data_IF_433483106957
#
_entry.id   IF_433483106957
#
_cell.length_a   1.000
_cell.length_b   1.000
_cell.length_c   1.000
_cell.angle_alpha   90.00
_cell.angle_beta   90.00
_cell.angle_gamma   90.00
#
_symmetry.space_group_name_H-M   'P 1'
#
loop_
_entity.id
_entity.type
_entity.pdbx_description
1 polymer ?
#
# COMPACT_ATOMS: atom_id res chain seq x y z
N UNK A 1 31.59 -34.24 15.57
CA UNK A 1 31.56 -33.04 15.72
C UNK A 1 31.45 -32.17 14.76
N UNK A 2 30.07 -31.65 13.83
CA UNK A 2 29.76 -31.16 12.69
C UNK A 2 29.97 -29.45 12.73
N UNK A 3 30.98 -28.99 11.93
CA UNK A 3 31.30 -27.76 12.00
C UNK A 3 29.76 -26.96 12.04
N UNK A 4 29.88 -26.25 12.76
CA UNK A 4 28.40 -25.18 12.92
C UNK A 4 28.83 -24.01 11.75
N UNK A 5 28.16 -24.90 10.63
CA UNK A 5 28.14 -23.49 9.22
C UNK A 5 27.51 -21.91 10.14
N UNK A 6 28.71 -21.16 10.59
CA UNK A 6 28.26 -19.68 10.80
C UNK A 6 27.60 -19.20 9.40
N UNK A 7 26.42 -19.50 9.03
CA UNK A 7 25.58 -18.91 7.77
C UNK A 7 24.11 -19.17 8.19
N UNK A 8 23.52 -17.99 7.24
CA UNK A 8 21.86 -17.33 7.63
C UNK A 8 21.31 -18.42 6.73
N UNK A 9 20.17 -18.50 7.65
CA UNK A 9 19.24 -19.96 7.24
C UNK A 9 18.89 -19.22 5.79
N UNK A 10 18.66 -20.45 5.27
CA UNK A 10 18.06 -20.41 3.90
C UNK A 10 16.74 -19.64 3.83
N UNK A 11 15.97 -19.28 2.88
CA UNK A 11 15.06 -18.33 2.73
C UNK A 11 13.57 -18.90 2.48
N UNK A 12 13.90 -20.56 2.28
CA UNK A 12 12.42 -21.90 2.96
C UNK A 12 13.25 -21.95 4.27
N UNK A 13 13.62 -21.57 5.14
CA UNK A 13 13.61 -21.60 6.95
C UNK A 13 13.45 -20.46 7.22
N UNK A 14 13.68 -19.41 6.72
CA UNK A 14 13.24 -17.98 6.97
C UNK A 14 12.08 -18.01 6.63
N UNK A 15 11.23 -18.14 5.13
CA UNK A 15 9.64 -18.20 4.93
C UNK A 15 8.94 -19.31 6.06
N UNK A 16 9.41 -20.52 6.85
CA UNK A 16 8.75 -21.51 7.34
C UNK A 16 8.92 -20.72 8.82
N UNK A 17 9.72 -19.82 9.47
CA UNK A 17 9.33 -18.54 10.51
C UNK A 17 8.58 -17.89 10.91
N UNK A 18 8.11 -17.43 9.18
CA UNK A 18 6.62 -16.85 9.04
C UNK A 18 5.58 -17.68 9.74
N UNK A 19 5.57 -18.82 8.81
CA UNK A 19 4.46 -19.89 8.95
C UNK A 19 4.42 -20.54 10.34
N UNK A 20 4.97 -20.52 10.92
CA UNK A 20 5.44 -20.88 12.45
C UNK A 20 4.53 -19.75 13.46
N UNK A 21 5.26 -18.79 13.51
CA UNK A 21 4.24 -17.37 14.15
C UNK A 21 3.02 -17.24 13.58
N UNK A 22 2.76 -17.03 12.16
CA UNK A 22 1.53 -16.99 11.69
C UNK A 22 0.62 -18.61 12.44
N UNK A 23 0.59 -19.29 12.56
CA UNK A 23 -0.11 -20.40 13.14
C UNK A 23 -0.04 -20.07 14.71
N UNK A 24 1.25 -20.09 15.25
CA UNK A 24 1.10 -19.72 17.03
C UNK A 24 0.22 -18.62 17.19
N UNK A 25 0.59 -17.53 16.95
CA UNK A 25 -0.06 -16.06 17.25
C UNK A 25 -1.70 -16.40 16.67
N UNK A 26 -2.12 -16.84 16.13
CA UNK A 26 -3.50 -16.84 15.68
C UNK A 26 -4.26 -18.23 16.89
N UNK A 27 -3.15 -19.60 16.76
CA UNK A 27 -4.20 -20.19 18.07
C UNK A 27 -4.11 -19.25 19.00
N UNK A 28 -3.18 -18.87 19.55
CA UNK A 28 -3.08 -18.58 21.04
C UNK A 28 -3.94 -16.71 21.07
N UNK A 29 -4.55 -16.60 19.57
CA UNK A 29 -5.39 -15.82 20.01
C UNK A 29 -6.81 -16.25 19.99
N UNK A 30 -7.25 -17.73 19.25
CA UNK A 30 -8.23 -18.44 18.81
C UNK A 30 -9.13 -17.61 18.17
N UNK A 31 -8.26 -16.80 17.06
CA UNK A 31 -8.68 -16.09 16.05
C UNK A 31 -7.37 -15.48 15.20
N UNK A 32 -7.93 -15.83 13.68
CA UNK A 32 -7.49 -15.23 12.82
C UNK A 32 -7.38 -15.70 11.22
N UNK A 33 -6.13 -15.23 10.58
CA UNK A 33 -6.03 -16.21 9.29
C UNK A 33 -4.62 -16.89 8.96
N UNK A 34 -5.14 -18.02 9.16
CA UNK A 34 -3.61 -18.62 8.72
C UNK A 34 -3.07 -19.22 7.25
N UNK A 35 -4.26 -19.18 6.46
CA UNK A 35 -4.43 -19.74 5.31
C UNK A 35 -2.99 -18.70 4.54
N UNK A 36 -3.69 -17.79 4.32
CA UNK A 36 -2.53 -16.55 3.31
C UNK A 36 -1.36 -16.57 3.80
N UNK A 37 -1.12 -16.02 5.01
CA UNK A 37 0.09 -15.95 5.57
C UNK A 37 1.21 -17.04 5.57
N UNK A 38 0.46 -18.46 5.51
CA UNK A 38 1.18 -19.72 4.90
C UNK A 38 1.66 -19.93 3.88
N UNK A 39 0.88 -19.80 2.54
CA UNK A 39 0.56 -19.48 1.39
C UNK A 39 1.73 -19.05 0.62
N UNK A 40 1.68 -17.52 1.14
CA UNK A 40 2.41 -16.40 0.89
C UNK A 40 3.64 -15.82 1.52
N UNK A 41 4.44 -17.23 2.17
CA UNK A 41 5.65 -16.83 2.74
C UNK A 41 6.81 -16.72 1.80
N UNK A 42 7.08 -17.54 1.34
CA UNK A 42 8.11 -18.13 0.17
C UNK A 42 8.18 -16.51 -0.57
N UNK A 43 7.23 -16.26 -1.00
CA UNK A 43 7.04 -15.11 -2.19
C UNK A 43 7.21 -13.60 -1.27
N UNK A 44 6.66 -13.61 -0.17
CA UNK A 44 7.00 -12.37 1.07
C UNK A 44 8.73 -12.45 1.09
N UNK A 45 9.10 -13.82 1.85
CA UNK A 45 10.50 -13.88 2.11
C UNK A 45 11.71 -13.62 0.44
N UNK A 46 11.36 -14.04 -0.58
CA UNK A 46 11.95 -13.65 -1.78
C UNK A 46 11.83 -11.84 -1.94
N UNK A 47 10.80 -11.37 -1.99
CA UNK A 47 10.88 -9.85 -2.01
C UNK A 47 11.62 -9.60 -0.83
N UNK A 48 11.13 -9.44 0.29
CA UNK A 48 11.92 -8.87 1.38
C UNK A 48 13.70 -9.39 1.51
N UNK A 49 13.99 -10.62 1.26
CA UNK A 49 15.25 -10.61 1.12
C UNK A 49 16.64 -10.37 0.06
N UNK A 50 15.43 -10.21 -1.34
CA UNK A 50 16.35 -9.91 -2.24
C UNK A 50 16.17 -8.48 -2.43
N UNK A 51 15.28 -7.50 -2.49
CA UNK A 51 14.64 -6.58 -3.59
C UNK A 51 14.67 -4.87 -2.30
N UNK A 52 13.18 -5.45 -1.43
CA UNK A 52 13.04 -4.39 -0.93
C UNK A 52 14.16 -3.50 -0.35
N UNK A 53 13.90 -2.24 -0.31
CA UNK A 53 14.67 -1.14 0.44
C UNK A 53 13.63 -1.14 1.84
N UNK A 54 14.17 -1.07 2.94
CA UNK A 54 13.53 -0.42 3.78
C UNK A 54 14.81 -0.35 4.85
N UNK A 55 14.12 0.27 6.37
CA UNK A 55 15.11 0.37 7.35
C UNK A 55 14.38 0.74 8.72
N UNK A 56 13.86 -0.55 9.59
CA UNK A 56 13.13 -0.78 10.23
C UNK A 56 13.60 0.47 11.86
N UNK A 57 14.98 0.93 11.65
CA UNK A 57 15.52 1.59 12.86
C UNK A 57 14.67 3.18 11.92
N UNK A 58 14.87 3.65 10.96
CA UNK A 58 13.64 5.00 10.30
C UNK A 58 12.54 4.27 9.44
N UNK A 59 11.71 4.09 10.11
CA UNK A 59 10.56 3.15 9.37
C UNK A 59 9.26 4.74 8.44
N UNK A 60 10.01 6.11 9.19
CA UNK A 60 9.52 7.05 8.25
C UNK A 60 10.33 7.91 7.01
N UNK A 61 11.38 7.27 6.83
CA UNK A 61 12.61 7.36 5.46
C UNK A 61 11.82 7.44 4.04
N UNK A 62 11.86 8.94 3.84
CA UNK A 62 10.82 9.06 2.80
C UNK A 62 11.15 7.80 1.46
N UNK A 63 12.40 7.95 1.44
CA UNK A 63 12.49 7.13 -0.23
C UNK A 63 12.89 5.33 0.53
N UNK A 64 12.12 4.59 1.25
CA UNK A 64 12.30 3.63 1.29
C UNK A 64 10.90 3.10 0.07
N UNK A 65 11.17 1.84 -0.21
CA UNK A 65 10.23 1.11 -0.50
C UNK A 65 8.67 0.86 0.10
N UNK A 66 7.69 1.46 -0.87
CA UNK A 66 6.17 0.97 -0.03
C UNK A 66 6.03 -0.83 0.07
N UNK A 67 5.52 -0.85 1.20
CA UNK A 67 5.02 -2.42 0.93
C UNK A 67 3.43 -2.33 1.29
N UNK A 68 2.60 -2.82 0.76
CA UNK A 68 0.78 -2.82 1.13
C UNK A 68 0.23 -4.08 1.16
N UNK A 69 -0.26 -4.89 2.26
CA UNK A 69 -0.59 -5.88 2.26
C UNK A 69 -2.41 -5.92 2.18
N UNK A 70 -3.02 -5.99 0.68
CA UNK A 70 -4.15 -5.26 0.18
C UNK A 70 -5.14 -6.43 0.75
N UNK A 71 -4.07 -7.82 0.94
CA UNK A 71 -5.70 -8.69 1.36
C UNK A 71 -5.23 -8.61 2.94
N UNK A 72 -5.38 -7.68 3.60
CA UNK A 72 -5.58 -7.32 5.36
C UNK A 72 -5.74 -8.19 6.42
N UNK A 73 -6.42 -9.50 5.51
CA UNK A 73 -6.97 -10.58 6.62
C UNK A 73 -5.44 -11.18 7.09
N UNK A 74 -4.89 -11.28 6.07
CA UNK A 74 -3.24 -11.93 6.24
C UNK A 74 -2.51 -10.74 7.16
N UNK A 75 -3.07 -10.29 7.87
CA UNK A 75 -1.87 -9.45 9.03
C UNK A 75 -1.12 -10.09 9.53
N UNK A 76 -1.07 -11.45 9.97
CA UNK A 76 0.47 -12.00 10.38
C UNK A 76 1.39 -12.15 9.73
N UNK A 77 0.96 -12.24 8.61
CA UNK A 77 2.23 -12.40 7.73
C UNK A 77 3.35 -11.12 7.61
N UNK A 78 2.41 -9.85 7.70
CA UNK A 78 3.63 -8.41 8.05
C UNK A 78 3.78 -8.27 8.93
N UNK A 79 3.37 -8.67 10.68
CA UNK A 79 3.65 -8.36 11.49
C UNK A 79 4.71 -9.32 12.02
N UNK A 80 5.01 -10.75 11.24
CA UNK A 80 6.16 -11.45 11.51
C UNK A 80 7.14 -11.27 10.49
N UNK A 81 7.10 -10.75 9.55
CA UNK A 81 8.23 -9.97 9.00
C UNK A 81 8.59 -8.46 9.84
N UNK A 82 7.45 -7.99 10.21
CA UNK A 82 8.20 -6.47 11.26
C UNK A 82 8.78 -6.87 12.33
N UNK A 83 8.17 -7.97 13.09
CA UNK A 83 8.98 -8.72 14.26
C UNK A 83 10.55 -8.84 13.89
N UNK A 84 10.71 -9.92 12.69
CA UNK A 84 11.63 -10.91 12.53
C UNK A 84 12.90 -9.49 11.75
N UNK A 85 12.51 -8.66 11.14
CA UNK A 85 13.45 -7.48 10.80
C UNK A 85 13.93 -6.55 12.20
N UNK A 86 13.30 -6.76 13.02
CA UNK A 86 13.95 -5.91 14.44
C UNK A 86 12.81 -4.23 14.39
N UNK A 87 11.43 -4.35 14.23
CA UNK A 87 10.96 -3.16 14.22
C UNK A 87 11.03 -3.11 15.74
N UNK A 88 11.24 -2.00 16.30
CA UNK A 88 11.36 -1.83 17.92
C UNK A 88 9.94 -1.87 18.65
N UNK A 89 9.24 -1.78 18.06
CA UNK A 89 7.41 -1.84 18.61
C UNK A 89 6.67 -3.00 17.89
N UNK A 90 7.74 -4.29 17.63
CA UNK A 90 6.93 -5.52 17.25
C UNK A 90 8.00 -6.44 18.06
N UNK A 91 7.88 -6.52 19.14
CA UNK A 91 8.86 -7.64 19.69
C UNK A 91 7.73 -8.67 20.28
N UNK A 92 8.29 -9.80 20.42
CA UNK A 92 7.66 -11.26 20.12
C UNK A 92 6.31 -11.32 21.27
N UNK A 93 6.43 -10.34 22.45
CA UNK A 93 5.01 -9.90 23.04
C UNK A 93 3.82 -9.44 22.64
N UNK A 94 4.22 -8.92 21.35
CA UNK A 94 3.48 -8.05 20.38
C UNK A 94 2.68 -9.18 19.52
N UNK A 95 3.42 -10.04 18.94
CA UNK A 95 2.75 -11.28 18.25
C UNK A 95 1.80 -12.38 18.74
N UNK A 96 2.59 -12.30 20.17
CA UNK A 96 1.72 -13.67 21.58
C UNK A 96 0.68 -12.36 22.07
N UNK A 97 0.07 -11.55 21.12
CA UNK A 97 -1.15 -10.81 21.99
C UNK A 97 -1.64 -10.30 20.72
N UNK A 98 -1.64 -10.81 19.55
CA UNK A 98 -2.26 -10.56 18.30
C UNK A 98 -4.08 -11.03 18.45
N UNK A 99 -4.25 -9.88 17.93
CA UNK A 99 -5.89 -9.53 18.38
C UNK A 99 -6.62 -9.26 19.69
N UNK A 100 -5.50 -9.25 20.31
CA UNK A 100 -5.80 -8.72 21.80
C UNK A 100 -5.82 -6.91 22.33
N UNK A 101 -6.64 -6.63 22.80
CA UNK A 101 -7.21 -5.11 23.35
C UNK A 101 -5.98 -4.32 23.62
N UNK A 102 -5.66 -3.17 23.29
CA UNK A 102 -4.58 -2.35 23.79
C UNK A 102 -2.83 -2.79 22.98
N UNK A 103 -3.10 -3.79 22.17
CA UNK A 103 -1.97 -4.30 21.63
C UNK A 103 -1.94 -3.98 20.40
N UNK A 104 -0.43 -3.72 19.34
CA UNK A 104 -0.77 -2.97 17.68
C UNK A 104 -0.91 -3.95 17.10
N UNK A 105 -0.59 -5.25 17.26
CA UNK A 105 -1.12 -6.29 15.85
C UNK A 105 -2.70 -6.74 16.23
N UNK A 106 -3.33 -5.91 15.42
CA UNK A 106 -4.62 -5.79 15.35
C UNK A 106 -5.04 -6.76 14.29
N UNK A 107 -6.40 -7.17 14.58
CA UNK A 107 -7.12 -8.03 13.49
C UNK A 107 -6.26 -7.82 11.97
N UNK A 108 -6.27 -6.69 11.73
CA UNK A 108 -5.94 -6.24 10.15
C UNK A 108 -4.43 -5.13 10.13
N UNK A 109 -4.14 -4.77 9.99
CA UNK A 109 -3.07 -3.91 9.51
C UNK A 109 -3.24 -2.30 9.71
N UNK A 110 -2.82 -1.82 10.84
CA UNK A 110 -3.58 -0.01 10.71
C UNK A 110 -2.41 0.58 10.95
N UNK A 111 -2.81 1.51 9.87
CA UNK A 111 -1.30 2.38 9.75
C UNK A 111 -1.15 3.46 11.68
N UNK A 112 -0.48 3.97 11.62
CA UNK A 112 0.02 4.46 12.87
C UNK A 112 -0.40 3.90 13.94
N UNK A 113 -0.89 2.44 14.38
CA UNK A 113 -1.11 2.02 15.13
C UNK A 113 0.69 0.64 15.52
N UNK A 114 1.10 0.44 14.14
CA UNK A 114 2.77 -0.17 14.45
C UNK A 114 3.38 1.03 13.14
N UNK A 115 4.61 0.43 13.44
CA UNK A 115 5.63 0.85 12.51
C UNK A 115 5.57 0.52 11.38
N UNK A 116 6.07 0.64 10.22
CA UNK A 116 6.10 -0.19 8.64
C UNK A 116 4.69 -0.33 8.05
N UNK A 117 3.57 -0.09 8.83
CA UNK A 117 2.49 -0.29 7.94
C UNK A 117 1.88 0.82 7.15
N UNK A 118 2.03 0.73 5.63
CA UNK A 118 1.91 2.01 5.48
C UNK A 118 0.51 2.58 4.77
N UNK A 119 -0.52 1.71 5.23
CA UNK A 119 -1.62 2.28 4.79
C UNK A 119 -2.88 1.08 5.93
N UNK A 120 -3.80 1.25 6.30
CA UNK A 120 -4.61 0.43 7.17
C UNK A 120 -5.31 -0.34 6.03
N UNK A 121 -5.71 -1.46 6.01
CA UNK A 121 -6.32 -2.51 4.84
C UNK A 121 -7.25 -2.93 5.80
N UNK A 122 -7.54 -4.40 5.00
CA UNK A 122 -8.97 -4.96 5.63
C UNK A 122 -9.93 -4.89 4.60
N UNK A 123 -10.90 -3.61 4.24
CA UNK A 123 -12.05 -3.93 3.06
C UNK A 123 -10.93 -4.18 2.25
N UNK A 124 -11.09 -5.04 1.28
CA UNK A 124 -10.62 -5.54 0.04
C UNK A 124 -10.89 -4.58 -1.19
N UNK A 125 -9.67 -4.39 -1.85
CA UNK A 125 -9.58 -4.27 -2.79
C UNK A 125 -9.00 -2.45 -2.54
N UNK A 126 -8.98 -1.97 -1.10
CA UNK A 126 -8.56 -0.61 -0.59
C UNK A 126 -7.05 -0.77 -1.08
N UNK A 127 -6.54 -1.69 -0.27
CA UNK A 127 -5.00 -1.70 -0.38
C UNK A 127 -4.51 -1.57 -2.02
N UNK A 128 -4.32 -2.48 -2.84
CA UNK A 128 -4.03 -2.15 -4.22
C UNK A 128 -4.61 -0.10 -4.75
N UNK A 129 -5.75 0.04 -4.61
CA UNK A 129 -6.05 1.19 -4.58
C UNK A 129 -5.04 2.50 -4.18
N UNK A 130 -5.21 1.86 -3.18
CA UNK A 130 -4.19 3.16 -2.18
C UNK A 130 -2.79 2.97 -2.55
N UNK A 131 -2.12 1.80 -2.85
CA UNK A 131 -0.95 2.06 -3.41
C UNK A 131 -0.59 2.19 -4.82
N UNK A 132 -1.70 2.47 -5.63
CA UNK A 132 -1.79 3.56 -6.82
C UNK A 132 -1.78 4.48 -6.56
N UNK A 133 -2.22 5.37 -5.63
CA UNK A 133 -1.64 6.40 -5.23
C UNK A 133 -0.51 6.70 -4.31
N UNK A 134 0.49 5.63 -3.58
CA UNK A 134 1.79 6.04 -3.12
C UNK A 134 3.12 5.79 -4.62
N UNK A 135 2.68 4.75 -5.33
CA UNK A 135 3.02 4.90 -6.83
C UNK A 135 2.92 6.11 -7.58
N UNK A 136 1.79 6.80 -7.94
CA UNK A 136 1.74 8.05 -8.58
C UNK A 136 2.43 9.30 -8.04
N UNK A 137 2.53 9.64 -6.59
CA UNK A 137 3.34 10.48 -5.94
C UNK A 137 4.72 10.02 -5.70
N UNK A 138 5.12 8.99 -5.85
CA UNK A 138 6.73 8.80 -6.33
C UNK A 138 6.85 9.17 -7.17
N UNK A 139 6.34 9.01 -8.60
CA UNK A 139 6.68 9.51 -10.08
C UNK A 139 6.55 10.69 -9.67
N UNK A 140 5.47 11.38 -9.30
CA UNK A 140 5.05 13.33 -9.06
C UNK A 140 6.52 13.96 -8.34
N UNK A 141 7.04 13.37 -6.89
CA UNK A 141 7.80 13.62 -6.19
C UNK A 141 9.58 13.78 -7.00
N UNK A 142 9.38 12.34 -7.55
CA UNK A 142 10.79 11.94 -8.50
C UNK A 142 10.86 13.30 -9.86
N UNK A 143 9.86 13.09 -10.19
CA UNK A 143 9.98 14.18 -11.51
C UNK A 143 10.03 15.63 -10.79
N UNK A 144 10.02 16.15 -9.68
CA UNK A 144 9.96 17.20 -8.85
C UNK A 144 11.27 17.79 -8.08
N UNK A 145 11.59 16.35 -7.90
CA UNK A 145 13.27 17.04 -6.85
C UNK A 145 14.25 16.16 -7.47
N UNK A 146 14.17 14.73 -7.99
CA UNK A 146 15.05 14.13 -9.20
C UNK A 146 15.71 12.65 -8.11
N UNK A 147 15.65 11.77 -9.30
CA UNK A 147 15.74 10.25 -8.27
C UNK A 147 17.02 10.26 -7.54
N UNK A 148 17.61 11.19 -7.19
CA UNK A 148 18.69 11.37 -5.97
C UNK A 148 17.92 11.41 -4.40
N UNK A 149 16.85 12.06 -4.81
CA UNK A 149 16.16 11.70 -3.92
C UNK A 149 14.51 10.88 -3.76
N UNK A 150 14.41 10.39 -4.68
CA UNK A 150 13.03 9.36 -4.93
C UNK A 150 13.57 9.08 -6.18
N UNK A 151 13.56 7.69 -5.33
CA UNK A 151 13.82 6.28 -6.72
C UNK A 151 13.19 4.89 -5.49
N UNK A 152 12.03 4.70 -5.65
CA UNK A 152 11.62 3.16 -4.73
C UNK A 152 10.51 2.97 -5.39
N UNK A 153 10.13 1.71 -5.05
CA UNK A 153 9.07 0.96 -5.50
C UNK A 153 8.14 0.96 -4.59
N UNK A 154 6.66 0.44 -5.44
CA UNK A 154 5.34 -0.21 -4.75
C UNK A 154 4.60 -1.40 -4.64
N UNK A 155 5.37 -1.80 -3.66
CA UNK A 155 4.90 -3.39 -3.22
C UNK A 155 3.70 -3.68 -3.20
N UNK A 156 2.77 -4.88 -3.60
CA UNK A 156 1.15 -5.10 -2.92
C UNK A 156 1.45 -6.45 -2.88
N UNK A 157 0.71 -7.23 -2.05
CA UNK A 157 0.27 -8.39 -1.74
C UNK A 157 -1.42 -8.17 -2.12
N UNK A 158 -2.01 -9.25 -3.03
CA UNK A 158 -3.38 -8.98 -3.09
C UNK A 158 -3.96 -10.20 -3.39
N UNK A 159 -5.01 -10.29 -2.58
CA UNK A 159 -5.63 -11.55 -3.21
C UNK A 159 -6.97 -11.99 -3.94
N UNK A 160 -7.52 -12.47 -4.01
CA UNK A 160 -8.74 -12.89 -5.24
C UNK A 160 -9.92 -12.23 -4.80
N UNK A 161 -10.31 -11.71 -3.63
CA UNK A 161 -11.10 -11.17 -2.40
C UNK A 161 -10.82 -9.45 -3.48
N UNK A 162 -9.57 -8.83 -2.99
CA UNK A 162 -9.56 -8.13 -3.48
C UNK A 162 -9.12 -7.19 -5.10
N UNK A 163 -8.75 -8.70 -6.32
CA UNK A 163 -9.39 -8.27 -7.35
C UNK A 163 -10.93 -8.61 -7.81
N UNK A 164 -11.81 -9.40 -7.30
CA UNK A 164 -13.27 -9.18 -7.39
C UNK A 164 -13.83 -8.24 -7.04
N UNK A 165 -13.41 -6.87 -6.01
CA UNK A 165 -13.78 -5.49 -5.84
C UNK A 165 -13.98 -4.59 -6.84
N UNK A 166 -14.73 -3.91 -6.75
CA UNK A 166 -15.05 -2.89 -8.13
C UNK A 166 -13.71 -1.81 -8.07
N UNK A 167 -13.13 -1.81 -7.21
CA UNK A 167 -12.15 -0.45 -7.17
C UNK A 167 -10.82 -0.93 -7.45
N UNK A 168 -10.90 -2.15 -7.69
CA UNK A 168 -9.67 -2.82 -7.84
C UNK A 168 -9.46 -2.51 -9.38
N UNK A 169 -10.66 -2.58 -10.40
CA UNK A 169 -10.60 -2.43 -11.69
C UNK A 169 -10.45 -0.95 -11.90
N UNK A 170 -10.79 -0.04 -11.17
CA UNK A 170 -10.82 1.12 -10.88
C UNK A 170 -9.25 1.80 -11.29
N UNK A 171 -8.49 0.97 -9.71
CA UNK A 171 -7.54 1.31 -9.94
C UNK A 171 -6.19 0.94 -11.20
N UNK A 172 -6.21 -0.25 -11.92
CA UNK A 172 -5.69 -1.61 -12.47
C UNK A 172 -5.94 -0.52 -13.95
N UNK A 173 -7.03 -0.09 -14.44
CA UNK A 173 -7.04 0.63 -15.43
C UNK A 173 -5.93 2.30 -15.08
N UNK A 174 -6.12 2.78 -13.92
CA UNK A 174 -5.92 4.01 -13.87
C UNK A 174 -4.50 3.83 -14.05
N UNK A 175 -3.50 3.08 -12.94
CA UNK A 175 -2.05 2.97 -13.02
C UNK A 175 -1.78 2.14 -14.21
N UNK A 176 -2.51 1.61 -14.85
CA UNK A 176 -2.29 1.35 -16.66
C UNK A 176 -2.02 2.40 -17.70
N UNK A 177 -3.12 2.86 -17.46
CA UNK A 177 -2.78 4.34 -18.34
C UNK A 177 -1.85 5.42 -17.40
N UNK A 178 -1.77 5.67 -16.33
CA UNK A 178 -0.61 6.71 -16.08
C UNK A 178 0.93 5.54 -16.03
N UNK A 179 0.73 4.78 -16.29
CA UNK A 179 2.16 3.83 -16.70
C UNK A 179 2.91 3.43 -15.48
N UNK A 180 2.46 3.35 -14.15
CA UNK A 180 2.98 3.40 -13.20
C UNK A 180 4.05 2.29 -13.04
N UNK A 181 5.21 2.60 -13.49
CA UNK A 181 6.18 1.22 -13.72
C UNK A 181 6.78 1.11 -12.55
N UNK A 182 6.95 1.70 -11.01
CA UNK A 182 7.21 1.40 -9.84
C UNK A 182 6.23 0.47 -8.79
N UNK A 183 5.30 0.17 -9.66
CA UNK A 183 3.82 -0.58 -9.04
C UNK A 183 3.84 -1.93 -9.51
N UNK A 184 4.45 -2.99 -8.46
CA UNK A 184 4.97 -4.25 -8.20
C UNK A 184 3.41 -5.27 -7.55
N UNK A 185 2.69 -5.69 -8.38
CA UNK A 185 1.49 -6.88 -6.84
C UNK A 185 1.94 -7.94 -7.28
N UNK A 186 1.87 -8.71 -6.62
CA UNK A 186 2.00 -9.91 -5.95
C UNK A 186 0.27 -10.60 -5.79
N UNK A 187 -0.56 -11.26 -6.93
CA UNK A 187 -1.36 -11.89 -6.62
C UNK A 187 -1.09 -13.26 -6.01
N UNK A 188 -2.03 -13.25 -5.01
CA UNK A 188 -1.80 -14.84 -4.56
C UNK A 188 -2.91 -15.88 -5.03
N UNK A 189 -2.15 -16.41 -6.03
CA UNK A 189 -3.32 -16.83 -7.02
C UNK A 189 -3.55 -18.62 -6.43
N UNK A 190 -3.84 -18.67 -5.45
CA UNK A 190 -4.56 -19.59 -4.33
C UNK A 190 -5.91 -20.62 -4.65
N UNK A 191 -6.70 -19.66 -5.72
CA UNK A 191 -8.43 -19.96 -5.86
C UNK A 191 -9.05 -20.42 -5.22
N UNK A 192 -9.05 -20.19 -3.50
CA UNK A 192 -9.72 -20.11 -2.23
C UNK A 192 -10.15 -18.37 -2.22
N UNK A 193 -11.45 -18.34 -1.71
CA UNK A 193 -11.83 -17.38 -1.30
C UNK A 193 -12.97 -17.75 0.04
N UNK A 194 -13.83 -17.16 1.16
CA UNK A 194 -14.19 -17.31 2.21
C UNK A 194 -15.29 -18.48 2.15
N UNK A 195 -15.95 -18.34 0.65
CA UNK A 195 -16.81 -19.65 0.57
C UNK A 195 -16.56 -20.66 -0.10
N UNK A 196 -15.20 -21.07 -0.02
CA UNK A 196 -14.77 -22.08 -0.55
C UNK A 196 -13.80 -21.62 -2.52
N UNK A 197 -13.87 -22.76 -3.22
CA UNK A 197 -13.39 -22.46 -4.49
C UNK A 197 -13.89 -20.91 -4.90
N UNK A 198 -12.68 -20.44 -5.63
CA UNK A 198 -13.09 -18.96 -6.43
C UNK A 198 -14.02 -19.47 -8.14
N UNK A 199 -14.15 -20.08 -8.45
CA UNK A 199 -15.03 -20.84 -9.77
C UNK A 199 -16.36 -21.24 -9.04
N UNK A 200 -16.81 -20.61 -7.54
CA UNK A 200 -18.36 -20.43 -6.83
C UNK A 200 -18.72 -19.08 -7.62
N UNK A 201 -17.89 -17.81 -8.04
CA UNK A 201 -18.18 -16.63 -7.39
C UNK A 201 -17.89 -16.06 -8.88
N UNK A 202 -16.61 -16.47 -9.23
CA UNK A 202 -15.85 -15.66 -10.73
C UNK A 202 -15.71 -16.06 -11.56
N UNK A 203 -15.38 -16.28 -12.50
CA UNK A 203 -14.81 -16.74 -14.31
C UNK A 203 -13.99 -15.76 -14.40
N UNK A 204 -13.27 -14.82 -13.93
CA UNK A 204 -12.68 -13.41 -14.59
C UNK A 204 -11.53 -13.99 -14.75
N UNK A 205 -10.78 -13.81 -16.10
CA UNK A 205 -8.86 -13.69 -16.22
C UNK A 205 -8.41 -13.09 -15.70
N UNK A 206 -8.26 -12.88 -14.83
CA UNK A 206 -7.22 -11.44 -13.93
C UNK A 206 -5.95 -11.27 -14.95
N UNK A 207 -5.35 -12.62 -15.74
CA UNK A 207 -4.32 -11.86 -15.48
C UNK A 207 -4.78 -11.12 -17.33
N UNK A 208 -5.51 -11.26 -18.42
CA UNK A 208 -6.07 -10.91 -19.13
C UNK A 208 -6.51 -9.44 -18.91
N UNK A 209 -7.53 -9.60 -17.98
CA UNK A 209 -7.89 -7.92 -17.26
C UNK A 209 -6.55 -6.95 -16.60
N UNK A 210 -5.46 -7.27 -16.61
CA UNK A 210 -4.32 -6.55 -16.19
C UNK A 210 -4.16 -6.10 -17.86
N UNK A 211 -3.57 -7.41 -18.54
CA UNK A 211 -2.68 -7.29 -19.77
C UNK A 211 -3.56 -6.00 -21.15
N UNK A 212 -4.79 -5.99 -20.49
CA UNK A 212 -5.92 -5.29 -21.30
C UNK A 212 -5.97 -3.82 -20.45
N UNK A 213 -5.73 -3.59 -19.17
CA UNK A 213 -5.76 -2.60 -19.01
C UNK A 213 -4.14 -2.05 -19.03
N UNK A 214 -3.05 -2.57 -19.79
CA UNK A 214 -1.73 -2.26 -20.33
C UNK A 214 -0.28 -2.61 -18.83
N UNK A 215 -0.74 -3.42 -18.22
CA UNK A 215 0.36 -3.75 -16.91
C UNK A 215 0.92 -5.06 -17.83
N UNK A 216 2.25 -5.03 -17.35
CA UNK A 216 3.28 -6.36 -17.35
C UNK A 216 2.69 -7.53 -16.76
N UNK A 217 2.69 -8.51 -17.05
CA UNK A 217 1.74 -9.70 -16.66
C UNK A 217 2.67 -11.22 -16.43
N UNK A 218 3.21 -11.49 -15.49
CA UNK A 218 3.81 -12.96 -15.33
C UNK A 218 3.11 -13.76 -14.03
N UNK A 219 3.29 -15.20 -14.31
CA UNK A 219 2.96 -16.05 -13.66
C UNK A 219 4.07 -17.05 -13.08
N UNK A 220 4.09 -17.30 -11.80
CA UNK A 220 5.51 -17.80 -11.30
C UNK A 220 4.62 -18.78 -10.25
N UNK A 221 5.31 -20.18 -10.12
CA UNK A 221 5.49 -21.01 -8.75
C UNK A 221 5.74 -20.07 -7.87
N UNK A 222 4.56 -20.09 -6.75
CA UNK A 222 5.18 -19.57 -5.84
C UNK A 222 5.61 -19.65 -4.58
N UNK A 223 6.09 -20.98 -4.82
CA UNK A 223 7.53 -21.66 -3.80
C UNK A 223 8.87 -22.03 -4.49
N UNK A 224 9.08 -21.54 -6.29
CA UNK A 224 10.19 -21.48 -6.56
C UNK A 224 10.79 -20.18 -6.25
N UNK A 225 11.91 -19.95 -5.41
CA UNK A 225 12.67 -19.11 -5.43
C UNK A 225 13.21 -18.11 -5.80
N UNK A 226 13.71 -18.74 -7.13
CA UNK A 226 14.74 -18.26 -8.30
C UNK A 226 13.71 -17.53 -9.14
N UNK A 227 12.26 -18.31 -9.82
CA UNK A 227 11.34 -17.98 -10.67
C UNK A 227 10.27 -16.40 -9.74
N UNK A 228 10.46 -16.92 -8.67
CA UNK A 228 9.62 -15.38 -7.80
C UNK A 228 10.83 -14.48 -8.10
N UNK A 229 12.31 -14.74 -7.86
CA UNK A 229 13.16 -13.82 -7.79
C UNK A 229 13.30 -13.48 -9.64
N UNK A 230 13.21 -13.55 -10.10
CA UNK A 230 13.36 -13.50 -11.90
C UNK A 230 12.55 -13.06 -12.16
N UNK A 231 10.93 -13.07 -11.90
CA UNK A 231 9.89 -12.21 -11.45
C UNK A 231 9.96 -11.18 -11.22
N UNK A 232 10.36 -10.51 -10.18
CA UNK A 232 10.69 -9.22 -9.78
C UNK A 232 11.22 -8.29 -10.33
N UNK A 233 12.78 -9.27 -10.71
CA UNK A 233 13.84 -8.50 -11.35
C UNK A 233 13.34 -8.23 -13.27
N UNK A 234 12.90 -8.98 -13.69
CA UNK A 234 11.91 -8.44 -15.16
C UNK A 234 11.03 -7.80 -14.59
N UNK A 235 9.57 -6.97 -13.62
CA UNK A 235 8.92 -6.22 -13.68
C UNK A 235 9.59 -4.73 -13.34
N UNK A 236 10.69 -5.07 -12.41
CA UNK A 236 11.26 -3.63 -12.04
C UNK A 236 12.15 -3.16 -14.00
N UNK A 237 12.29 -3.94 -14.24
CA UNK A 237 12.42 -2.95 -15.63
C UNK A 237 11.59 -2.89 -17.02
N UNK A 238 10.35 -3.39 -16.68
CA UNK A 238 9.45 -3.08 -17.94
C UNK A 238 9.47 -1.45 -17.97
N UNK A 239 9.10 -0.70 -17.00
CA UNK A 239 8.81 0.25 -16.94
C UNK A 239 6.78 0.74 -16.94
N UNK A 240 6.09 -0.80 -16.78
CA UNK A 240 4.89 -0.93 -16.44
C UNK A 240 4.38 -1.21 -15.94
N UNK A 241 3.33 -1.19 -15.16
CA UNK A 241 2.92 -1.35 -13.34
C UNK A 241 2.69 -3.31 -13.92
N UNK A 242 2.97 -3.65 -13.11
CA UNK A 242 3.31 -5.40 -13.08
C UNK A 242 2.61 -5.93 -12.51
N UNK A 243 1.86 -7.28 -12.87
CA UNK A 243 1.45 -8.13 -11.91
C UNK A 243 1.75 -9.50 -12.04
N UNK A 244 1.99 -9.94 -10.93
CA UNK A 244 3.07 -11.30 -10.59
C UNK A 244 1.62 -12.03 -9.81
N UNK A 245 1.23 -12.78 -10.98
CA UNK A 245 -0.01 -14.14 -10.56
C UNK A 245 1.57 -15.50 -9.57
N UNK A 246 1.25 -15.35 -8.60
CA UNK A 246 1.97 -16.44 -7.85
C UNK A 246 1.05 -17.59 -7.15
N UNK A 247 1.07 -18.44 -8.04
CA UNK A 247 0.45 -19.98 -7.63
C UNK A 247 1.49 -20.22 -6.44
N UNK A 248 0.03 -20.53 -5.57
CA UNK A 248 0.29 -20.94 -4.29
C UNK A 248 -0.83 -21.92 -3.80
N UNK A 249 -0.90 -22.38 -2.45
CA UNK A 249 -1.67 -23.53 -1.89
C UNK A 249 -2.45 -22.98 -0.55
N UNK A 250 -3.71 -22.33 -0.42
CA UNK A 250 -3.60 -21.32 0.95
C UNK A 250 -3.34 -22.30 2.35
N UNK A 251 -2.63 -22.06 3.13
CA UNK A 251 -3.02 -23.00 4.49
C UNK A 251 -1.76 -23.83 3.67
N UNK A 252 -0.54 -23.69 2.83
CA UNK A 252 0.57 -24.32 2.63
C UNK A 252 1.28 -25.20 3.71
N UNK A 253 1.45 -26.09 3.82
CA UNK A 253 2.31 -26.99 4.65
C UNK A 253 1.08 -27.38 6.51
N UNK A 254 -0.02 -27.17 6.22
CA UNK A 254 -0.94 -27.91 7.16
C UNK A 254 -1.81 -29.27 6.16
N UNK A 255 -1.25 -30.24 6.68
CA UNK A 255 -1.40 -31.36 5.46
C UNK A 255 -2.83 -32.25 5.25
N UNK A 256 -3.36 -31.59 6.28
CA UNK A 256 -5.17 -32.09 6.28
C UNK A 256 -5.46 -31.07 6.16
N UNK A 257 -5.50 -29.59 5.69
CA UNK A 257 -6.33 -28.44 5.69
C UNK A 257 -5.77 -27.89 4.46
N UNK A 258 -4.42 -27.82 4.23
CA UNK A 258 -3.75 -27.06 2.78
C UNK A 258 -4.77 -27.01 1.48
N UNK A 259 -5.06 -26.04 0.73
CA UNK A 259 -5.87 -25.78 -0.05
C UNK A 259 -7.33 -25.98 0.08
N UNK A 260 -8.12 -25.58 1.31
CA UNK A 260 -9.79 -25.80 1.95
C UNK A 260 -9.52 -24.31 2.15
N UNK A 261 -10.51 -23.30 2.17
CA UNK A 261 -11.43 -22.26 2.62
C UNK A 261 -11.53 -22.69 4.25
N UNK A 262 -11.13 -23.49 5.13
CA UNK A 262 -11.08 -24.00 5.99
C UNK A 262 -9.96 -23.47 6.66
N UNK A 263 -8.96 -23.08 6.16
CA UNK A 263 -7.64 -22.35 6.58
C UNK A 263 -7.73 -20.96 6.84
N UNK A 264 -8.80 -20.12 6.29
CA UNK A 264 -8.89 -18.83 5.37
C UNK A 264 -8.96 -18.29 6.61
N UNK A 265 -10.12 -18.73 7.57
CA UNK A 265 -9.94 -17.79 8.81
C UNK A 265 -10.57 -17.94 10.23
N UNK A 266 -10.11 -19.11 10.08
CA UNK A 266 -10.30 -20.28 11.53
C UNK A 266 -8.34 -20.63 12.07
N UNK A 267 -8.14 -20.83 13.01
CA UNK A 267 -6.84 -21.50 13.86
C UNK A 267 -7.31 -22.99 13.62
N UNK A 268 -5.68 -23.31 13.15
CA UNK A 268 -5.97 -24.71 13.01
C UNK A 268 -6.28 -25.78 13.71
N UNK A 269 -5.93 -25.52 15.26
CA UNK A 269 -6.00 -26.73 15.87
C UNK A 269 -4.77 -27.33 16.58
N UNK A 270 -4.88 -27.64 17.50
CA UNK A 270 -3.03 -28.46 18.11
C UNK A 270 -2.81 -29.42 17.34
N UNK A 271 -3.91 -30.22 16.67
CA UNK A 271 -3.30 -31.18 15.89
C UNK A 271 -2.88 -31.07 14.55
N UNK A 272 -3.67 -30.22 14.28
CA UNK A 272 -2.94 -29.54 12.44
C UNK A 272 -1.67 -28.86 12.71
N UNK A 273 -1.80 -28.05 13.69
CA UNK A 273 -0.22 -27.45 13.97
C UNK A 273 0.95 -28.37 14.04
N UNK A 274 0.68 -29.49 15.12
CA UNK A 274 1.41 -30.48 14.99
C UNK A 274 2.13 -31.41 13.68
N UNK A 275 0.77 -31.59 13.04
CA UNK A 275 1.35 -31.95 11.74
C UNK A 275 1.70 -31.17 10.62
N UNK A 276 1.68 -29.86 11.17
CA UNK A 276 2.02 -29.03 9.71
C UNK A 276 4.07 -28.69 9.98
N UNK A 277 4.10 -28.30 11.76
CA UNK A 277 5.52 -28.62 11.92
C UNK A 277 6.25 -29.50 11.40
N UNK A 278 5.33 -30.92 11.48
CA UNK A 278 6.18 -32.36 10.39
C UNK A 278 6.44 -31.72 9.54
N UNK A 279 5.33 -31.48 8.47
CA UNK A 279 5.38 -31.21 7.02
C UNK A 279 6.40 -30.50 6.71
N UNK A 280 6.71 -29.24 7.50
CA UNK A 280 7.54 -27.92 6.74
C UNK A 280 9.07 -28.47 8.08
N UNK A 281 9.01 -29.26 8.47
CA UNK A 281 10.31 -30.00 8.86
C UNK A 281 10.77 -29.21 10.32
N UNK A 282 9.99 -28.30 10.88
CA UNK A 282 9.82 -26.78 12.16
C UNK A 282 10.10 -27.65 13.49
N UNK A 283 11.00 -27.39 14.00
CA UNK A 283 10.88 -28.48 15.47
C UNK A 283 11.15 -27.21 16.11
N UNK A 284 11.10 -26.48 16.44
CA UNK A 284 10.99 -25.45 17.23
C UNK A 284 9.43 -24.95 18.29
N UNK A 285 9.53 -25.06 19.35
CA UNK A 285 8.45 -24.61 20.66
C UNK A 285 7.79 -23.07 19.62
N UNK A 286 6.41 -23.47 20.25
CA UNK A 286 5.21 -22.28 19.84
C UNK A 286 6.43 -20.61 20.35
N UNK A 287 6.38 -19.38 19.00
CA UNK A 287 7.14 -18.29 19.24
C UNK A 287 8.81 -18.68 19.52
N UNK A 288 9.06 -19.49 19.02
CA UNK A 288 10.73 -19.88 19.29
C UNK A 288 11.20 -19.41 17.59
N UNK A 289 11.97 -18.82 17.78
CA UNK A 289 12.68 -18.56 16.08
C UNK A 289 13.81 -18.82 16.61
N UNK A 290 14.68 -19.66 15.62
CA UNK A 290 16.27 -20.18 15.85
C UNK A 290 17.30 -18.66 15.26
N UNK A 291 18.52 -18.60 15.77
CA UNK A 291 19.44 -17.57 15.76
C UNK A 291 19.55 -17.45 13.67
N UNK A 292 19.91 -17.99 13.46
CA UNK A 292 20.18 -18.40 12.24
C UNK A 292 19.25 -17.83 11.14
N UNK A 293 18.26 -18.02 12.00
CA UNK A 293 16.86 -17.27 10.78
C UNK A 293 16.84 -15.66 11.16
N UNK A 294 16.95 -15.87 12.47
CA UNK A 294 16.71 -14.02 12.80
C UNK A 294 17.99 -13.68 11.87
N UNK A 295 19.35 -13.95 12.24
CA UNK A 295 20.55 -13.63 10.93
C UNK A 295 20.03 -13.40 9.81
N UNK A 296 19.53 -13.86 9.03
CA UNK A 296 18.98 -13.80 7.81
C UNK A 296 17.83 -12.57 7.89
N UNK A 297 16.66 -12.60 8.70
CA UNK A 297 15.91 -11.20 8.31
C UNK A 297 16.97 -10.08 9.04
N UNK A 298 17.70 -9.70 9.86
CA UNK A 298 18.34 -8.87 10.17
C UNK A 298 19.68 -8.67 8.95
N UNK A 299 20.02 -9.07 8.04
CA UNK A 299 20.82 -9.00 7.11
C UNK A 299 20.15 -7.89 6.19
N UNK A 300 18.85 -8.64 5.77
CA UNK A 300 18.08 -7.22 5.42
C UNK A 300 17.78 -6.38 5.95
N UNK A 301 17.74 -5.95 7.42
CA UNK A 301 17.75 -4.57 7.89
C UNK A 301 19.25 -3.89 8.03
N UNK A 302 20.38 -4.80 7.78
CA UNK A 302 21.26 -3.88 7.61
C UNK A 302 21.81 -3.73 6.43
N UNK A 303 21.54 -4.13 5.28
CA UNK A 303 21.07 -3.78 3.82
C UNK A 303 20.52 -2.58 3.39
N UNK A 304 19.16 -2.41 4.17
CA UNK A 304 18.33 -1.26 4.75
C UNK A 304 18.80 0.18 5.03
N UNK A 305 19.54 0.24 6.51
CA UNK A 305 20.49 0.64 6.89
C UNK A 305 21.87 1.29 6.25
N UNK A 306 22.32 0.47 5.44
CA UNK A 306 23.32 0.85 4.79
C UNK A 306 22.49 1.85 3.14
N UNK A 307 21.75 1.24 2.89
CA UNK A 307 20.81 2.10 1.35
C UNK A 307 20.22 3.32 1.72
N UNK A 308 20.05 3.50 3.29
CA UNK A 308 19.58 4.79 3.65
C UNK A 308 20.49 5.52 4.39
N UNK A 309 21.58 5.46 4.65
CA UNK A 309 23.19 6.03 4.78
C UNK A 309 23.04 6.60 3.38
N UNK A 310 23.33 6.06 1.95
CA UNK A 310 23.50 6.31 1.03
C UNK A 310 22.60 7.70 0.53
N UNK A 311 21.32 6.93 1.18
CA UNK A 311 20.51 8.11 0.75
C UNK A 311 20.36 9.54 1.24
N UNK A 312 20.56 9.26 2.43
CA UNK A 312 20.96 10.45 3.53
C UNK A 312 22.61 11.59 3.06
N UNK A 313 23.43 10.40 2.33
CA UNK A 313 24.60 11.20 2.05
C UNK A 313 24.37 12.08 0.46
N UNK A 314 23.47 11.22 -0.28
CA UNK A 314 22.65 12.19 -1.51
C UNK A 314 21.95 12.92 -1.47
N UNK A 315 20.89 13.17 0.13
CA UNK A 315 20.50 13.74 0.35
C UNK A 315 20.72 15.51 0.76
N UNK A 316 21.89 15.17 1.70
CA UNK A 316 22.84 16.22 2.27
C UNK A 316 23.21 16.81 0.89
N UNK A 317 23.80 16.48 -0.28
CA UNK A 317 24.62 16.87 -1.20
C UNK A 317 23.35 17.62 -2.56
N UNK A 318 22.53 17.63 -1.54
CA UNK A 318 21.33 17.98 -2.89
C UNK A 318 20.44 19.19 -3.00
N UNK A 319 21.08 20.22 -3.50
CA UNK A 319 20.24 21.37 -3.96
C UNK A 319 19.24 21.73 -3.27
N UNK A 320 18.44 20.42 -3.21
CA UNK A 320 16.70 20.40 -3.56
C UNK A 320 16.54 19.74 -2.38
N UNK A 321 17.56 19.77 -1.39
CA UNK A 321 17.32 18.71 -0.08
C UNK A 321 16.24 19.88 0.54
N UNK A 322 15.88 21.27 0.96
CA UNK A 322 15.72 22.16 2.05
C UNK A 322 14.34 21.96 1.30
N UNK A 323 14.13 22.07 0.04
CA UNK A 323 12.74 22.33 -0.47
C UNK A 323 11.94 20.61 -1.12
N UNK A 324 12.51 19.70 -0.89
CA UNK A 324 12.15 18.36 -0.52
C UNK A 324 11.52 17.81 1.07
N UNK A 325 12.20 18.72 1.61
CA UNK A 325 12.08 18.38 2.95
C UNK A 325 10.69 19.19 3.55
N UNK A 326 10.71 20.87 2.88
CA UNK A 326 9.51 20.96 3.11
C UNK A 326 8.67 20.50 2.37
N UNK A 327 8.58 19.96 1.49
CA UNK A 327 8.09 19.18 0.75
C UNK A 327 7.11 18.00 1.83
N UNK A 328 8.04 16.94 2.40
CA UNK A 328 7.59 15.74 3.22
C UNK A 328 7.22 16.43 4.04
N UNK A 329 7.34 17.40 4.89
CA UNK A 329 6.33 17.77 6.26
C UNK A 329 5.13 18.01 6.30
N UNK A 330 4.76 18.45 4.74
CA UNK A 330 3.18 18.88 4.55
C UNK A 330 2.89 20.53 5.10
N UNK A 331 3.61 21.10 5.81
CA UNK A 331 3.51 22.49 6.09
C UNK A 331 2.89 22.81 5.15
N UNK A 332 1.78 23.70 5.38
CA UNK A 332 1.38 24.87 4.65
C UNK A 332 2.29 26.00 4.34
N UNK A 333 3.09 26.51 3.65
CA UNK A 333 3.56 27.70 3.19
C UNK A 333 2.65 29.43 4.28
N UNK A 334 3.10 29.62 5.22
CA UNK A 334 2.68 31.00 5.76
C UNK A 334 2.54 31.78 4.72
N UNK A 335 2.89 32.32 3.69
CA UNK A 335 2.05 32.70 2.48
C UNK A 335 0.94 32.49 1.92
N UNK A 336 0.31 31.19 2.31
CA UNK A 336 -1.05 31.04 1.84
C UNK A 336 -1.88 31.06 2.81
N UNK A 337 -1.62 31.12 4.34
CA UNK A 337 -2.45 31.57 5.15
C UNK A 337 -2.68 33.68 4.74
N UNK A 338 -1.72 33.73 4.77
CA UNK A 338 -1.85 35.72 4.52
C UNK A 338 -2.60 35.73 3.11
N UNK A 339 -2.26 35.08 2.01
CA UNK A 339 -2.82 35.58 0.88
C UNK A 339 -4.48 34.81 0.83
N UNK A 340 -5.03 34.39 1.64
CA UNK A 340 -6.31 33.82 1.89
C UNK A 340 -6.72 34.43 3.36
N UNK A 341 -6.16 35.30 4.39
CA UNK A 341 -6.80 36.40 5.15
C UNK A 341 -6.73 37.65 4.18
N UNK A 342 -5.98 37.94 3.31
CA UNK A 342 -6.32 39.05 2.29
C UNK A 342 -7.69 38.64 1.52
N UNK A 343 -7.69 37.32 0.78
CA UNK A 343 -8.78 37.44 -0.02
C UNK A 343 -10.24 37.40 1.13
N UNK A 344 -10.42 36.85 1.96
CA UNK A 344 -11.62 36.81 2.67
C UNK A 344 -11.68 38.31 3.26
N UNK A 345 -10.70 38.70 3.57
CA UNK A 345 -10.94 40.56 3.96
C UNK A 345 -11.67 41.25 2.67
N UNK A 346 -11.36 41.16 1.51
CA UNK A 346 -11.62 41.49 0.58
C UNK A 346 -12.81 41.46 -0.38
N UNK A 347 -13.33 40.00 -0.14
CA UNK A 347 -14.58 39.31 -0.43
C UNK A 347 -15.55 39.43 0.54
N UNK A 348 -15.32 39.55 1.82
CA UNK A 348 -16.20 40.16 3.06
C UNK A 348 -16.79 41.87 2.09
N UNK A 349 -15.44 42.57 1.92
CA UNK A 349 -16.04 43.90 1.49
C UNK A 349 -16.64 44.07 0.27
N UNK A 350 -16.35 43.28 -0.63
CA UNK A 350 -17.31 43.42 -1.84
C UNK A 350 -18.44 42.45 -2.17
N UNK A 351 -19.08 41.65 -0.76
CA UNK A 351 -19.94 41.45 -0.80
C UNK A 351 -20.37 40.21 -1.92
N UNK A 352 -19.25 39.00 -2.50
CA UNK A 352 -19.22 38.54 -3.66
C UNK A 352 -20.66 37.86 -3.49
N UNK A 353 -21.22 37.79 -4.43
CA UNK A 353 -22.20 36.70 -4.82
C UNK A 353 -21.77 35.46 -5.90
N UNK A 354 -21.86 34.41 -5.00
CA UNK A 354 -21.28 33.19 -6.45
C UNK A 354 -21.75 32.29 -5.47
N UNK A 355 -22.00 31.39 -6.43
CA UNK A 355 -22.19 29.94 -6.16
C UNK A 355 -20.72 29.01 -5.32
N UNK A 356 -21.32 28.46 -4.18
CA UNK A 356 -20.05 28.11 -3.19
C UNK A 356 -18.81 27.42 -4.42
N UNK A 357 -19.20 26.26 -5.14
CA UNK A 357 -18.27 25.87 -5.89
C UNK A 357 -17.24 26.77 -6.67
N UNK A 358 -18.16 27.82 -6.99
CA UNK A 358 -16.93 28.94 -7.63
C UNK A 358 -16.41 29.97 -6.37
N UNK A 359 -16.64 30.06 -5.23
CA UNK A 359 -15.83 30.49 -4.04
C UNK A 359 -14.66 29.50 -3.81
N UNK A 360 -15.10 28.02 -3.94
CA UNK A 360 -14.14 26.72 -4.12
C UNK A 360 -13.08 26.96 -4.86
N UNK A 361 -13.72 27.21 -6.58
CA UNK A 361 -12.33 27.48 -7.02
C UNK A 361 -11.53 28.92 -6.94
N UNK A 362 -11.92 30.36 -6.47
CA UNK A 362 -11.38 31.31 -6.01
C UNK A 362 -10.56 31.15 -5.02
N UNK A 363 -10.75 30.37 -3.92
CA UNK A 363 -9.80 29.91 -2.70
C UNK A 363 -8.31 28.58 -3.23
N UNK A 364 -9.20 28.16 -4.07
CA UNK A 364 -8.47 26.99 -4.90
C UNK A 364 -7.25 27.56 -5.69
N UNK A 365 -7.26 28.85 -6.08
CA UNK A 365 -6.29 30.05 -7.07
C UNK A 365 -6.03 30.40 -6.34
N UNK A 366 -6.07 30.82 -5.32
CA UNK A 366 -5.54 31.57 -4.14
C UNK A 366 -4.38 30.26 -3.47
N UNK A 367 -4.64 29.42 -2.94
CA UNK A 367 -3.96 28.68 -2.72
C UNK A 367 -2.98 28.00 -3.43
N UNK A 368 -3.18 27.44 -4.72
CA UNK A 368 -2.09 26.74 -5.89
C UNK A 368 -1.28 27.97 -6.11
N UNK A 369 -1.82 29.12 -6.42
CA UNK A 369 -0.77 30.13 -6.75
C UNK A 369 0.30 30.42 -5.70
N UNK A 370 0.86 29.90 -4.33
CA UNK A 370 1.03 30.03 -2.84
C UNK A 370 1.84 28.85 -2.34
N UNK A 371 1.37 27.68 -3.39
CA UNK A 371 2.15 26.53 -3.24
C UNK A 371 2.21 25.12 -3.79
N UNK A 372 3.36 24.63 -4.15
CA UNK A 372 3.14 23.51 -4.99
C UNK A 372 3.01 22.19 -4.40
N UNK A 373 2.69 22.24 -3.01
CA UNK A 373 2.25 21.22 -2.23
C UNK A 373 0.38 19.97 -2.56
N UNK A 374 -0.02 20.99 -3.56
CA UNK A 374 -1.39 20.52 -3.51
C UNK A 374 -1.48 19.64 -4.60
N UNK A 375 -1.98 18.50 -4.76
CA UNK A 375 -2.23 17.45 -5.92
C UNK A 375 -3.53 17.38 -6.14
N UNK A 376 -4.48 18.40 -7.33
CA UNK A 376 -5.57 18.13 -7.64
C UNK A 376 -5.71 17.54 -8.57
N UNK A 377 -7.50 17.35 -8.60
CA UNK A 377 -8.25 16.32 -9.47
C UNK A 377 -10.02 16.08 -9.61
N UNK A 378 -10.15 15.94 -10.50
CA UNK A 378 -11.92 15.20 -10.11
C UNK A 378 -12.02 13.91 -10.69
N UNK A 379 -13.11 13.19 -10.60
CA UNK A 379 -13.41 12.18 -11.11
C UNK A 379 -14.74 12.39 -12.54
N UNK A 380 -13.77 12.99 -13.57
CA UNK A 380 -14.13 13.23 -14.71
C UNK A 380 -15.09 14.75 -14.57
N UNK A 381 -15.39 15.46 -13.42
CA UNK A 381 -16.23 16.32 -13.20
C UNK A 381 -15.71 17.90 -13.21
N UNK A 382 -14.58 17.53 -13.77
CA UNK A 382 -13.37 19.17 -13.99
C UNK A 382 -14.29 20.28 -13.92
N UNK A 383 -15.18 20.54 -14.94
CA UNK A 383 -15.72 21.79 -15.05
C UNK A 383 -16.85 22.48 -14.11
N UNK A 384 -17.52 20.65 -13.75
CA UNK A 384 -18.62 21.45 -13.19
C UNK A 384 -18.27 21.46 -11.41
N UNK A 385 -17.49 21.31 -10.88
CA UNK A 385 -16.64 21.25 -10.01
C UNK A 385 -15.68 22.29 -9.52
N UNK A 386 -15.28 22.68 -10.60
CA UNK A 386 -14.26 23.97 -10.59
C UNK A 386 -12.97 23.47 -10.12
N UNK A 387 -12.53 22.33 -10.09
CA UNK A 387 -11.48 21.80 -9.12
C UNK A 387 -9.99 22.22 -9.64
N UNK A 388 -9.84 22.92 -11.31
CA UNK A 388 -8.48 23.29 -12.03
C UNK A 388 -8.41 24.27 -11.73
N UNK A 389 -7.18 24.68 -11.49
CA UNK A 389 -7.15 26.42 -11.41
C UNK A 389 -5.74 26.89 -12.07
N UNK A 390 -5.36 28.19 -12.68
CA UNK A 390 -5.14 28.50 -13.44
C UNK A 390 -3.18 27.92 -13.00
N UNK A 391 -2.64 27.62 -14.19
CA UNK A 391 -1.00 27.31 -13.97
C UNK A 391 -0.86 25.93 -13.17
N UNK A 392 -2.24 25.06 -12.66
CA UNK A 392 -2.13 23.48 -12.90
C UNK A 392 -1.69 22.83 -14.31
N UNK A 393 -1.18 22.31 -14.31
CA UNK A 393 -1.19 21.27 -15.55
C UNK A 393 -1.10 19.90 -15.19
N UNK A 394 -2.26 19.18 -15.97
CA UNK A 394 -2.21 17.71 -15.79
C UNK A 394 -1.01 16.96 -15.91
N UNK A 395 -1.19 15.70 -15.14
CA UNK A 395 0.06 14.45 -14.72
C UNK A 395 -0.70 13.20 -15.55
N UNK A 396 0.43 13.20 -16.74
CA UNK A 396 -0.09 12.32 -17.68
C UNK A 396 1.04 11.77 -17.79
N UNK A 397 1.10 10.19 -18.22
CA UNK A 397 2.26 9.20 -18.68
C UNK A 397 3.94 10.08 -19.01
N UNK A 398 4.76 10.15 -18.84
CA UNK A 398 5.89 10.86 -18.79
C UNK A 398 6.12 12.12 -18.31
N UNK A 399 5.19 12.86 -17.71
CA UNK A 399 4.57 14.15 -17.44
C UNK A 399 3.97 14.67 -16.42
N UNK A 400 4.65 13.93 -15.04
CA UNK A 400 4.42 13.80 -13.93
C UNK A 400 5.17 14.98 -12.64
N UNK A 401 5.40 16.00 -13.46
CA UNK A 401 5.82 17.47 -12.75
C UNK A 401 4.19 17.55 -12.55
N UNK A 402 2.73 18.01 -13.36
CA UNK A 402 1.69 18.31 -13.05
C UNK A 402 1.39 17.99 -11.65
N UNK A 403 0.31 19.02 -11.65
CA UNK A 403 -0.39 18.58 -10.30
C UNK A 403 -2.07 18.63 -10.16
N UNK A 404 -2.36 18.39 -11.45
CA UNK A 404 -3.64 18.00 -11.36
C UNK A 404 -3.95 16.37 -12.27
N UNK A 405 -4.25 15.97 -11.86
CA UNK A 405 -4.93 14.24 -12.05
C UNK A 405 -6.67 14.04 -12.38
N UNK A 406 -6.20 13.68 -13.47
CA UNK A 406 -7.55 13.09 -14.35
C UNK A 406 -7.88 11.56 -13.94
N UNK A 407 -8.98 11.47 -12.60
CA UNK A 407 -9.17 10.20 -12.09
C UNK A 407 -10.08 9.56 -13.12
N UNK A 408 -10.97 10.00 -14.33
CA UNK A 408 -11.90 9.18 -15.12
C UNK A 408 -13.15 9.23 -14.07
N UNK A 409 -14.32 8.32 -14.27
CA UNK A 409 -15.09 7.79 -13.64
C UNK A 409 -15.55 7.03 -12.69
N UNK A 410 -14.65 7.52 -11.64
CA UNK A 410 -13.64 6.51 -10.51
C UNK A 410 -13.49 6.77 -9.04
N UNK A 411 -14.52 7.56 -8.40
CA UNK A 411 -15.36 8.10 -7.03
C UNK A 411 -14.31 7.35 -5.97
N UNK A 412 -14.20 5.94 -6.52
CA UNK A 412 -13.72 4.90 -5.74
C UNK A 412 -12.52 4.83 -5.76
N UNK A 413 -11.55 4.32 -6.43
CA UNK A 413 -10.22 4.67 -6.84
C UNK A 413 -9.63 5.95 -6.39
N UNK A 414 -10.54 6.92 -6.98
CA UNK A 414 -9.64 8.32 -6.63
C UNK A 414 -9.57 8.34 -5.47
N UNK A 415 -10.83 8.27 -4.35
CA UNK A 415 -10.59 8.84 -2.66
C UNK A 415 -9.38 7.78 -2.43
N UNK A 416 -9.47 6.64 -3.04
CA UNK A 416 -8.11 5.36 -2.27
C UNK A 416 -7.11 6.21 -2.79
N UNK A 417 -6.45 6.40 -3.92
CA UNK A 417 -5.20 6.83 -4.62
C UNK A 417 -4.97 8.30 -4.13
N UNK A 418 -6.28 9.02 -3.66
CA UNK A 418 -5.75 10.67 -2.55
C UNK A 418 -5.45 10.02 -1.02
N UNK A 419 -5.85 8.98 -0.89
CA UNK A 419 -5.55 8.72 0.73
C UNK A 419 -3.97 8.04 0.30
N UNK A 420 -3.30 7.44 -1.13
CA UNK A 420 -1.95 7.11 -0.86
C UNK A 420 -0.97 7.36 -0.83
N UNK A 421 -1.71 8.86 -2.00
CA UNK A 421 -0.97 10.63 -1.94
C UNK A 421 -0.54 11.03 -0.64
N UNK A 422 -1.68 11.00 0.13
CA UNK A 422 -1.21 11.42 1.47
C UNK A 422 -0.25 10.48 2.45
N UNK A 423 -0.28 9.38 2.41
CA UNK A 423 -0.35 8.55 3.55
C UNK A 423 1.95 8.67 2.60
N UNK A 424 2.13 8.68 1.67
CA UNK A 424 3.00 8.99 0.96
C UNK A 424 4.00 10.13 1.25
N UNK A 425 3.28 11.26 1.80
CA UNK A 425 3.47 12.31 1.96
C UNK A 425 4.08 13.57 0.83
N UNK A 426 4.41 14.56 0.91
CA UNK A 426 5.05 15.12 -0.48
C UNK A 426 3.83 15.93 -1.06
N UNK A 427 2.40 15.97 -0.67
CA UNK A 427 1.37 16.36 -1.35
C UNK A 427 0.34 16.26 0.23
N UNK A 428 -0.56 17.69 -0.08
CA UNK A 428 -2.16 17.85 0.19
C UNK A 428 -3.16 17.03 -0.95
N UNK A 429 -3.77 16.05 -1.28
CA UNK A 429 -4.41 15.81 -2.16
C UNK A 429 -5.66 16.50 -2.17
N UNK A 430 -6.20 16.92 -3.16
CA UNK A 430 -7.62 17.27 -3.41
C UNK A 430 -8.47 16.72 -4.79
N UNK A 431 -9.62 16.24 -4.94
CA UNK A 431 -10.62 16.23 -5.58
C UNK A 431 -12.04 16.09 -5.58
N UNK A 432 -12.44 16.16 -6.84
CA UNK A 432 -14.24 16.51 -6.96
C UNK A 432 -14.70 15.38 -7.63
N UNK A 433 -16.17 15.70 -6.71
CA UNK A 433 -17.17 14.68 -7.47
C UNK A 433 -18.38 15.14 -7.14
N UNK A 434 -19.80 15.11 -7.50
CA UNK A 434 -20.63 15.54 -6.86
C UNK A 434 -21.07 14.67 -5.74
N UNK A 435 -21.86 15.37 -5.00
CA UNK A 435 -22.27 14.87 -3.30
C UNK A 435 -22.72 13.62 -3.21
N UNK A 436 -23.74 13.62 -4.08
CA UNK A 436 -24.62 12.12 -4.14
C UNK A 436 -23.87 10.99 -4.36
N UNK A 437 -22.76 11.83 -5.30
CA UNK A 437 -21.49 10.12 -5.87
C UNK A 437 -20.67 10.19 -4.98
N UNK A 438 -20.55 10.18 -3.56
CA UNK A 438 -20.03 10.33 -2.25
C UNK A 438 -20.61 9.09 -1.89
N UNK A 439 -21.52 8.55 -2.18
CA UNK A 439 -21.87 7.16 -1.81
C UNK A 439 -21.10 6.34 -2.70
N UNK A 440 -20.50 6.25 -3.85
CA UNK A 440 -19.61 5.52 -4.68
C UNK A 440 -18.07 5.30 -4.23
N UNK A 441 -17.54 6.47 -3.28
CA UNK A 441 -16.45 6.47 -2.32
C UNK A 441 -16.50 6.73 -1.36
N UNK A 442 -17.74 6.07 -0.59
CA UNK A 442 -17.81 5.61 0.85
C UNK A 442 -16.98 5.60 1.87
N UNK A 443 -16.22 4.07 1.32
CA UNK A 443 -15.73 3.12 1.74
C UNK A 443 -14.01 3.88 2.06
N UNK A 444 -13.80 4.28 0.80
CA UNK A 444 -12.25 4.81 0.71
C UNK A 444 -11.95 6.50 1.72
N UNK A 445 -13.36 7.08 1.83
CA UNK A 445 -13.93 8.70 2.79
C UNK A 445 -13.34 7.78 4.40
N UNK A 446 -13.72 6.99 4.49
CA UNK A 446 -14.01 6.38 5.96
C UNK A 446 -12.45 6.14 6.73
N UNK A 447 -11.72 5.68 5.33
CA UNK A 447 -10.21 4.99 5.72
C UNK A 447 -9.29 6.16 6.28
N UNK A 448 -9.69 7.67 4.96
CA UNK A 448 -8.86 8.76 5.35
C UNK A 448 -8.64 8.92 6.60
N UNK A 449 -10.15 8.85 7.40
CA UNK A 449 -10.51 9.39 8.52
C UNK A 449 -9.82 8.54 9.92
N UNK A 450 -9.82 7.46 9.59
CA UNK A 450 -9.17 6.61 9.99
C UNK A 450 -8.24 6.61 10.55
N UNK A 451 -7.13 6.49 9.65
CA UNK A 451 -6.11 6.84 9.18
C UNK A 451 -5.83 8.50 9.45
N UNK A 452 -6.23 9.28 10.12
CA UNK A 452 -5.97 10.78 10.26
C UNK A 452 -5.44 11.45 8.65
N UNK A 453 -5.83 11.12 7.82
CA UNK A 453 -5.02 11.45 6.72
C UNK A 453 -5.60 12.79 5.83
N UNK A 454 -4.99 13.53 5.67
CA UNK A 454 -5.15 14.77 5.41
C UNK A 454 -5.85 15.10 3.47
N UNK A 455 -6.59 14.49 3.48
CA UNK A 455 -7.36 14.21 2.25
C UNK A 455 -8.77 15.39 1.89
N UNK A 456 -8.44 16.28 0.78
CA UNK A 456 -10.26 17.29 0.73
C UNK A 456 -10.74 17.02 -0.03
N UNK A 457 -11.95 16.72 0.35
CA UNK A 457 -12.91 16.20 -1.29
C UNK A 457 -13.79 17.49 -1.39
N UNK A 458 -13.77 17.74 -2.32
CA UNK A 458 -14.47 19.08 -3.10
C UNK A 458 -15.87 18.02 -3.60
N UNK A 459 -16.91 18.37 -2.86
CA UNK A 459 -18.28 17.99 -2.92
C UNK A 459 -18.51 19.06 -3.31
N UNK A 460 -19.47 19.47 -4.82
CA UNK A 460 -20.43 20.37 -5.07
C UNK A 460 -21.77 19.23 -5.35
N UNK A 461 -22.20 20.29 -6.17
CA UNK A 461 -24.07 20.12 -6.33
C UNK A 461 -24.95 19.63 -5.14
N UNK A 462 -24.98 20.03 -3.85
CA UNK A 462 -25.13 19.36 -2.79
C UNK A 462 -26.15 19.31 -2.50
N UNK A 463 -27.18 20.14 -3.34
CA UNK A 463 -29.07 20.06 -2.80
C UNK A 463 -29.31 19.74 -4.20
N UNK A 464 -30.94 19.54 -4.26
CA UNK A 464 -31.93 19.95 -4.74
C UNK A 464 -31.91 21.51 -5.84
N UNK A 465 -30.95 21.94 -5.14
CA UNK A 465 -30.57 23.33 -5.98
C UNK A 465 -29.64 23.11 -7.46
N UNK A 466 -29.54 21.89 -7.37
CA UNK A 466 -28.49 21.13 -8.77
C UNK A 466 -29.92 20.79 -10.18
N UNK A 467 -31.10 21.10 -9.88
CA UNK A 467 -31.98 20.75 -10.60
C UNK A 467 -32.02 21.68 -12.50
N UNK A 468 -32.73 21.38 -13.61
CA UNK A 468 -32.90 21.74 -14.80
C UNK A 468 -33.40 23.62 -14.89
N UNK A 469 -32.34 24.03 -15.07
CA UNK A 469 -32.37 25.44 -15.37
C UNK A 469 -31.86 25.93 -16.59
#
# INVERSE_FOLDING_TARGET
MAQKNSGTAGEKQMANAIRALAMDAIQKANSGHPGMPMGMADVATVLFNRFIKLDPKAPDWPDRDRFVLSAGHGSMLQYAIHHLLGYDDMPMSELENFRQLGHRTAGHPEYGHAKGIETTTGPLGQGIATAVGMALAERMMASRFGKALVDHFTYVIAGDGCLMEGISHEAIDLAGHLKLGRLIVFWDDNHISIDGDTELATSMNQMQRFRAAGWHVQKVDGYDNEAIATAIENAKRTGRPSLIACKTIIGYGAPNLQGSEKTHGAPLGDDEIAAARKQLGWTYKPFEIPDDVYAGWHAIADRGASARKDWTERHDESRRAKAFDAAISGEMPAAVNRALAAFRKQHVADKTKVATRKASQMALEVINAKTSLTAGGSADLTHSNLTLTKGMNSVTPGKFKGSYIHYGVREHGMAAAMNGIALHKGFVPYGGTFLVFTDYARGAIRLSALMGQRVVYVMTHASIGLGEH
#
